data_IF_448528177212
#
_entry.id   IF_448528177212
#
_cell.length_a   1.000
_cell.length_b   1.000
_cell.length_c   1.000
_cell.angle_alpha   90.00
_cell.angle_beta   90.00
_cell.angle_gamma   90.00
#
_symmetry.space_group_name_H-M   'P 1'
#
loop_
_entity.id
_entity.type
_entity.pdbx_description
1 polymer ?
#
# COMPACT_ATOMS: atom_id res chain seq x y z
N UNK A 1 14.24 20.20 -18.37
CA UNK A 1 14.52 19.01 -18.75
C UNK A 1 13.33 17.92 -17.84
N UNK A 2 12.10 18.83 -17.39
CA UNK A 2 10.87 18.38 -17.46
C UNK A 2 9.98 17.39 -18.62
N UNK A 3 9.29 16.64 -18.59
CA UNK A 3 8.64 15.86 -19.70
C UNK A 3 7.25 16.67 -20.25
N UNK A 4 7.19 17.95 -20.13
CA UNK A 4 6.37 18.60 -20.40
C UNK A 4 5.87 18.85 -21.84
N UNK A 5 4.82 18.98 -22.40
CA UNK A 5 4.48 18.66 -24.19
C UNK A 5 4.78 17.32 -24.46
N UNK A 6 4.89 16.00 -23.40
CA UNK A 6 4.97 15.14 -24.09
C UNK A 6 4.05 14.74 -24.36
N UNK A 7 3.15 13.96 -25.52
CA UNK A 7 1.91 13.57 -26.34
C UNK A 7 1.17 12.55 -25.46
N UNK A 8 1.85 11.69 -24.11
CA UNK A 8 1.44 11.09 -23.09
C UNK A 8 0.36 11.98 -22.25
N UNK A 9 1.04 13.36 -22.07
CA UNK A 9 -0.49 14.29 -21.33
C UNK A 9 -1.58 14.34 -22.35
N UNK A 10 -2.73 13.86 -21.63
CA UNK A 10 -4.26 14.02 -21.48
C UNK A 10 -4.75 15.44 -21.54
N UNK A 11 -4.37 15.40 -20.24
CA UNK A 11 -5.32 16.54 -19.43
C UNK A 11 -4.95 17.94 -20.22
N UNK A 12 -6.60 18.82 -20.46
CA UNK A 12 -6.64 19.74 -21.18
C UNK A 12 -5.94 21.07 -20.15
N UNK A 13 -5.53 22.31 -20.60
CA UNK A 13 -4.92 23.11 -20.03
C UNK A 13 -5.61 23.33 -18.13
N UNK A 14 -6.94 23.15 -18.51
CA UNK A 14 -7.52 24.38 -17.13
C UNK A 14 -7.73 22.71 -16.62
N UNK A 15 -7.62 21.37 -16.69
CA UNK A 15 -7.60 20.58 -15.21
C UNK A 15 -6.15 20.31 -15.09
N UNK A 16 -4.93 20.65 -16.01
CA UNK A 16 -3.83 20.61 -15.15
C UNK A 16 -3.64 21.92 -14.26
N UNK A 17 -3.82 23.25 -14.25
CA UNK A 17 -4.07 24.04 -13.18
C UNK A 17 -5.02 23.92 -12.68
N UNK A 18 -6.16 23.32 -12.34
CA UNK A 18 -6.64 22.57 -11.25
C UNK A 18 -5.96 21.55 -10.43
N UNK A 19 -4.72 20.69 -10.89
CA UNK A 19 -4.17 19.53 -10.18
C UNK A 19 -3.15 20.45 -9.53
N UNK A 20 -2.52 21.83 -10.56
CA UNK A 20 -1.29 21.88 -9.65
C UNK A 20 -1.71 22.78 -8.24
N UNK A 21 -3.22 23.33 -8.65
CA UNK A 21 -3.41 23.92 -6.95
C UNK A 21 -3.53 22.95 -6.05
N UNK A 22 -4.46 22.08 -6.58
CA UNK A 22 -4.41 20.90 -5.35
C UNK A 22 -3.32 20.24 -4.79
N UNK A 23 -1.97 20.22 -5.64
CA UNK A 23 -0.82 19.47 -5.21
C UNK A 23 -0.09 20.69 -4.32
N UNK A 24 -0.16 21.60 -4.42
CA UNK A 24 -0.27 22.94 -3.18
C UNK A 24 -0.63 22.29 -2.47
N UNK A 25 -2.09 22.66 -2.22
CA UNK A 25 -3.18 22.52 -0.90
C UNK A 25 -2.60 21.21 -0.19
N UNK A 26 -2.43 19.52 -1.02
CA UNK A 26 -1.89 18.57 -0.37
C UNK A 26 -0.56 19.00 0.03
N UNK A 27 0.61 19.31 -0.90
CA UNK A 27 1.85 19.79 0.27
C UNK A 27 1.59 20.47 1.45
N UNK A 28 0.68 21.31 2.00
CA UNK A 28 0.36 21.61 2.82
C UNK A 28 -0.40 21.35 3.95
N UNK A 29 -1.15 20.73 3.33
CA UNK A 29 -2.20 20.12 4.47
C UNK A 29 -1.53 18.56 4.54
N UNK A 30 -0.69 18.05 4.75
CA UNK A 30 -0.34 16.79 4.76
C UNK A 30 0.46 16.84 5.91
N UNK A 31 1.22 17.92 6.52
CA UNK A 31 1.79 18.41 7.71
C UNK A 31 0.81 18.29 8.63
N UNK A 32 -0.50 18.77 8.62
CA UNK A 32 -1.49 18.89 9.23
C UNK A 32 -2.26 17.27 9.33
N UNK A 33 -2.41 16.77 8.59
CA UNK A 33 -2.62 15.13 9.41
C UNK A 33 -2.05 14.69 9.95
N UNK A 34 -0.64 14.08 9.68
CA UNK A 34 0.24 14.08 10.59
C UNK A 34 0.74 14.22 11.98
N UNK A 35 0.06 15.73 12.45
CA UNK A 35 -0.15 15.69 14.19
C UNK A 35 -0.72 14.74 14.82
N UNK A 36 -1.72 13.74 14.32
CA UNK A 36 -2.09 12.70 14.73
C UNK A 36 -0.80 11.81 15.26
N UNK A 37 -0.17 11.15 14.48
CA UNK A 37 1.36 10.65 15.15
C UNK A 37 1.63 11.34 16.15
N UNK A 38 1.87 12.84 16.10
CA UNK A 38 2.64 13.35 17.31
C UNK A 38 1.57 13.45 18.39
N UNK A 39 0.69 13.50 18.21
CA UNK A 39 -0.10 13.39 19.37
C UNK A 39 0.14 12.33 20.27
N UNK A 40 -0.50 10.84 19.63
CA UNK A 40 0.01 9.81 20.18
C UNK A 40 1.21 9.19 20.22
N UNK A 41 2.28 8.78 19.25
CA UNK A 41 3.58 8.70 19.06
C UNK A 41 4.60 9.78 19.28
N UNK A 42 4.32 10.85 19.76
CA UNK A 42 5.67 12.29 19.82
C UNK A 42 5.71 13.22 18.99
N UNK A 43 6.41 12.28 17.28
CA UNK A 43 6.97 12.96 16.40
C UNK A 43 6.34 12.13 15.22
N UNK A 44 6.61 12.70 13.90
CA UNK A 44 6.75 12.26 12.35
C UNK A 44 7.52 13.03 12.10
N UNK A 45 7.83 12.46 11.04
CA UNK A 45 8.26 10.25 10.95
C UNK A 45 8.70 9.78 12.19
N UNK A 46 8.68 8.53 12.04
CA UNK A 46 9.00 7.74 13.38
C UNK A 46 8.67 8.41 14.26
N UNK A 47 7.26 7.73 15.09
CA UNK A 47 6.51 7.62 16.55
C UNK A 47 7.09 6.85 17.18
N UNK A 48 6.88 7.43 18.26
CA UNK A 48 7.39 6.16 19.54
C UNK A 48 6.07 4.77 19.53
N UNK A 49 6.45 3.87 19.67
CA UNK A 49 5.80 2.85 20.30
C UNK A 49 6.37 1.95 21.36
N UNK A 50 5.47 0.67 21.90
CA UNK A 50 5.73 0.16 23.35
C UNK A 50 5.33 -1.31 23.08
N UNK A 51 5.79 -2.28 23.30
CA UNK A 51 5.30 -3.40 23.88
C UNK A 51 4.89 -4.07 24.41
N UNK A 52 3.38 -4.32 24.22
CA UNK A 52 2.28 -4.50 25.06
C UNK A 52 1.11 -3.40 24.69
N UNK A 53 1.73 -2.33 24.04
CA UNK A 53 0.03 -0.98 24.06
C UNK A 53 0.78 0.14 23.36
N UNK A 54 0.47 1.15 24.11
CA UNK A 54 1.08 2.69 23.63
C UNK A 54 1.49 3.35 24.31
N UNK A 55 2.62 4.18 24.24
CA UNK A 55 3.46 5.12 25.60
C UNK A 55 3.03 6.50 25.78
N UNK A 56 1.84 6.52 24.92
CA UNK A 56 0.97 7.36 25.63
C UNK A 56 0.17 6.90 26.76
N UNK A 57 -0.04 7.73 27.60
CA UNK A 57 -0.94 7.49 29.12
C UNK A 57 -2.59 8.47 28.76
N UNK A 58 -3.36 7.99 29.32
CA UNK A 58 -4.55 8.42 29.08
C UNK A 58 -5.17 8.80 30.59
N UNK A 59 -5.35 10.12 30.67
CA UNK A 59 -5.69 11.06 31.95
C UNK A 59 -6.70 12.34 31.40
N UNK A 60 -7.89 12.34 31.62
CA UNK A 60 -8.80 13.38 30.85
C UNK A 60 -8.72 14.46 32.41
N UNK A 61 -8.21 14.87 33.69
CA UNK A 61 -7.69 15.96 34.18
C UNK A 61 -6.20 15.71 34.18
N UNK A 62 -5.57 15.48 33.59
CA UNK A 62 -3.70 15.84 33.93
C UNK A 62 -3.39 16.50 32.56
N UNK A 63 -3.12 17.38 32.26
CA UNK A 63 -2.15 18.51 31.43
C UNK A 63 -1.26 17.32 30.35
N UNK A 64 -0.73 16.62 31.08
CA UNK A 64 1.04 15.96 30.69
C UNK A 64 0.39 14.60 30.01
N UNK A 65 -0.40 14.10 29.98
CA UNK A 65 -1.56 12.87 29.51
C UNK A 65 -2.29 13.15 28.17
N UNK A 66 -2.80 12.03 27.63
CA UNK A 66 -4.31 12.50 26.67
C UNK A 66 -5.25 12.67 27.40
N UNK A 67 -5.66 13.80 27.05
CA UNK A 67 -6.85 14.79 27.40
C UNK A 67 -7.72 14.59 26.61
N UNK A 68 -9.30 15.60 26.95
CA UNK A 68 -9.94 16.31 26.15
C UNK A 68 -9.70 16.95 25.28
N UNK A 69 -8.64 17.79 25.16
CA UNK A 69 -8.18 18.39 24.42
C UNK A 69 -7.73 18.01 23.12
N UNK A 70 -6.34 16.76 23.62
CA UNK A 70 -5.37 16.31 22.82
C UNK A 70 -6.63 15.44 21.73
N UNK A 71 -7.50 14.75 22.32
CA UNK A 71 -8.59 13.82 21.74
C UNK A 71 -9.70 14.92 20.46
N UNK A 72 -10.22 15.90 21.25
CA UNK A 72 -11.03 17.34 20.33
C UNK A 72 -10.16 17.50 19.08
N UNK A 73 -8.43 17.30 19.04
CA UNK A 73 -7.82 17.92 17.99
C UNK A 73 -7.44 16.79 17.61
N UNK A 74 -7.48 15.80 17.56
CA UNK A 74 -7.42 14.57 16.51
C UNK A 74 -8.59 14.10 16.00
N UNK A 75 -9.97 14.60 16.82
CA UNK A 75 -11.15 14.37 16.14
C UNK A 75 -11.48 15.30 14.81
N UNK A 76 -10.94 16.83 15.38
CA UNK A 76 -10.45 18.13 14.27
C UNK A 76 -9.57 17.60 13.08
N UNK A 77 -8.66 17.02 13.17
CA UNK A 77 -7.64 16.40 11.70
C UNK A 77 -7.94 15.06 11.42
N UNK A 78 -8.88 14.64 11.62
CA UNK A 78 -9.85 13.85 11.33
C UNK A 78 -10.95 14.21 9.99
N UNK A 79 -11.53 14.68 10.47
CA UNK A 79 -12.54 15.62 10.01
C UNK A 79 -12.24 16.11 8.85
N UNK A 80 -10.76 16.74 9.21
CA UNK A 80 -10.29 17.49 8.06
C UNK A 80 -9.50 16.96 6.96
N UNK A 81 -9.06 15.33 6.99
CA UNK A 81 -8.48 14.76 6.55
C UNK A 81 -9.69 14.30 5.64
N UNK A 82 -10.81 13.68 6.08
CA UNK A 82 -12.01 13.27 5.39
C UNK A 82 -12.27 14.23 4.13
N UNK A 83 -12.69 15.55 4.91
CA UNK A 83 -13.04 16.90 4.04
C UNK A 83 -11.77 16.52 2.76
N UNK A 84 -10.40 16.65 2.88
CA UNK A 84 -9.59 17.10 2.27
C UNK A 84 -9.63 15.56 0.74
N UNK A 85 -9.84 14.45 1.32
CA UNK A 85 -9.87 12.98 0.67
C UNK A 85 -10.85 12.79 -0.02
N UNK A 86 -12.61 13.53 0.39
CA UNK A 86 -13.55 13.43 -0.61
C UNK A 86 -13.87 14.46 -1.23
N UNK A 87 -13.10 16.32 -1.13
CA UNK A 87 -13.79 16.88 -1.76
C UNK A 87 -12.51 17.44 -2.85
N UNK A 88 -11.28 16.46 -2.85
CA UNK A 88 -10.31 17.05 -3.82
C UNK A 88 -9.66 15.72 -4.34
N UNK A 89 -9.20 14.69 -3.02
CA UNK A 89 -8.15 13.78 -3.75
C UNK A 89 -8.79 12.66 -4.15
N UNK A 90 -10.40 12.24 -4.15
CA UNK A 90 -10.85 11.28 -5.23
C UNK A 90 -11.91 12.13 -6.48
N UNK A 91 -12.54 13.43 -6.37
CA UNK A 91 -12.56 14.36 -7.61
C UNK A 91 -11.45 14.46 -8.04
N UNK A 92 -10.15 14.47 -7.82
CA UNK A 92 -9.06 14.42 -8.96
C UNK A 92 -8.82 13.48 -9.68
N UNK A 93 -8.63 12.40 -8.56
CA UNK A 93 -8.55 10.78 -9.52
C UNK A 93 -9.70 10.50 -10.26
N UNK A 94 -10.68 10.75 -9.79
CA UNK A 94 -11.73 10.02 -11.31
C UNK A 94 -11.83 11.14 -12.60
N UNK A 95 -11.33 12.74 -12.26
CA UNK A 95 -11.14 13.58 -13.17
C UNK A 95 -10.09 13.26 -13.97
N UNK A 96 -8.75 12.81 -13.57
CA UNK A 96 -7.80 12.04 -14.16
C UNK A 96 -8.06 11.10 -15.40
N UNK A 97 -8.19 10.04 -13.78
CA UNK A 97 -9.09 8.56 -14.72
C UNK A 97 -9.78 8.54 -15.83
N UNK A 98 -10.98 9.83 -15.83
CA UNK A 98 -11.53 9.81 -17.53
C UNK A 98 -10.73 10.34 -18.44
N UNK A 99 -9.88 10.77 -18.52
CA UNK A 99 -8.54 10.91 -19.51
C UNK A 99 -7.79 10.26 -19.89
N UNK A 100 -7.61 9.09 -19.03
CA UNK A 100 -6.85 7.94 -19.18
C UNK A 100 -7.47 6.46 -19.11
N UNK A 101 -8.54 6.48 -19.81
CA UNK A 101 -8.87 4.82 -19.32
C UNK A 101 -8.54 4.21 -20.28
N UNK A 102 -7.89 4.16 -21.25
CA UNK A 102 -6.88 3.42 -21.92
C UNK A 102 -5.64 2.94 -20.93
N UNK A 103 -5.65 3.28 -19.76
CA UNK A 103 -3.83 3.05 -19.06
C UNK A 103 -4.74 1.95 -18.12
N UNK A 104 -6.03 1.88 -17.91
CA UNK A 104 -7.02 0.37 -17.61
C UNK A 104 -6.32 -0.70 -17.88
N UNK A 105 -5.99 -0.63 -19.21
CA UNK A 105 -5.37 -2.05 -19.92
C UNK A 105 -4.02 -2.14 -19.87
N UNK A 106 -2.56 -1.29 -18.93
CA UNK A 106 -1.61 -1.01 -18.79
C UNK A 106 -1.28 -1.07 -17.74
N UNK A 107 -0.04 -2.30 -17.35
CA UNK A 107 0.50 -1.98 -16.03
C UNK A 107 0.10 -3.19 -15.11
N UNK A 108 -0.78 -4.10 -15.42
CA UNK A 108 -1.97 -5.04 -14.88
C UNK A 108 -0.65 -6.36 -14.75
N UNK A 109 0.70 -6.05 -14.72
CA UNK A 109 1.35 -7.30 -14.22
C UNK A 109 1.30 -8.23 -14.04
N UNK A 110 0.99 -8.63 -12.31
CA UNK A 110 1.12 -10.27 -12.06
C UNK A 110 -0.20 -10.67 -12.18
N UNK A 111 -0.86 -11.84 -12.40
CA UNK A 111 -2.24 -12.40 -12.42
C UNK A 111 -2.45 -12.75 -10.62
N UNK A 112 -1.61 -12.46 -9.57
CA UNK A 112 -2.22 -13.25 -8.14
C UNK A 112 -1.52 -12.02 -7.05
N UNK A 113 -2.42 -12.15 -6.58
CA UNK A 113 -2.40 -10.56 -5.58
C UNK A 113 -2.34 -11.65 -4.00
N UNK A 114 -2.13 -10.58 -2.81
CA UNK A 114 -1.61 -11.13 -1.83
C UNK A 114 -2.45 -9.75 -0.72
N UNK A 115 -3.03 -10.57 0.27
CA UNK A 115 -3.36 -9.56 1.39
C UNK A 115 -3.39 -10.28 2.71
N UNK A 116 -2.37 -9.74 3.51
CA UNK A 116 -2.14 -10.42 4.65
C UNK A 116 -3.54 -10.02 5.57
N UNK A 117 -4.44 -9.18 5.53
CA UNK A 117 -5.60 -8.22 6.49
C UNK A 117 -4.84 -7.63 7.16
N UNK A 118 -5.21 -6.38 7.65
CA UNK A 118 -5.24 -5.68 8.95
C UNK A 118 -6.22 -4.60 9.61
N UNK A 119 -5.92 -4.35 10.37
CA UNK A 119 -6.91 -3.03 11.00
C UNK A 119 -8.45 -3.98 11.99
N UNK A 120 -7.73 -4.45 12.81
CA UNK A 120 -8.63 -5.72 13.78
C UNK A 120 -9.82 -4.90 14.35
N UNK A 121 -11.11 -5.68 14.14
CA UNK A 121 -12.02 -4.50 14.67
C UNK A 121 -12.57 -5.51 15.95
N UNK A 122 -12.34 -6.45 15.83
CA UNK A 122 -12.48 -7.57 16.95
C UNK A 122 -11.63 -8.00 17.97
N UNK A 123 -10.35 -7.19 18.38
CA UNK A 123 -9.24 -8.31 18.84
C UNK A 123 -8.08 -8.71 17.55
N UNK A 124 -7.00 -8.79 18.15
CA UNK A 124 -5.68 -9.09 17.32
C UNK A 124 -5.77 -10.22 16.84
N UNK A 125 -6.35 -11.08 17.73
CA UNK A 125 -6.43 -12.58 17.17
C UNK A 125 -7.65 -13.31 16.27
N UNK A 126 -8.74 -12.59 15.63
CA UNK A 126 -9.83 -12.79 14.96
C UNK A 126 -9.42 -12.03 14.04
N UNK A 127 -8.83 -12.81 13.09
CA UNK A 127 -8.19 -12.10 11.47
C UNK A 127 -9.50 -12.11 10.37
N UNK A 128 -10.45 -12.64 10.86
CA UNK A 128 -12.26 -12.63 10.28
C UNK A 128 -12.44 -11.26 10.16
N UNK A 129 -12.49 -10.55 11.39
CA UNK A 129 -12.75 -9.73 12.14
C UNK A 129 -12.01 -8.15 11.55
N UNK A 130 -10.81 -8.43 10.61
CA UNK A 130 -10.16 -7.60 9.96
C UNK A 130 -10.56 -6.42 9.13
N UNK A 131 -10.56 -5.15 8.78
CA UNK A 131 -11.25 -4.77 7.96
C UNK A 131 -10.80 -4.68 6.96
N UNK A 132 -9.10 -4.65 6.36
CA UNK A 132 -8.89 -5.56 5.15
C UNK A 132 -8.58 -6.62 5.04
N UNK A 133 -9.19 -7.51 4.93
CA UNK A 133 -9.60 -9.05 5.03
C UNK A 133 -8.20 -9.68 4.73
N UNK A 134 -8.02 -11.05 5.42
CA UNK A 134 -6.46 -11.37 4.48
C UNK A 134 -6.70 -12.49 3.62
N UNK A 135 -5.91 -13.16 2.24
CA UNK A 135 -6.36 -13.66 1.51
C UNK A 135 -5.50 -13.76 0.06
N UNK A 136 -5.44 -14.72 -0.39
CA UNK A 136 -4.75 -15.02 -2.28
C UNK A 136 -5.77 -15.04 -2.68
N UNK A 137 -5.57 -14.58 -4.08
CA UNK A 137 -6.33 -14.48 -5.32
C UNK A 137 -5.34 -14.82 -6.17
N UNK A 138 -5.14 -16.01 -7.38
CA UNK A 138 -4.19 -16.82 -7.94
C UNK A 138 -5.56 -16.63 -9.00
N UNK A 139 -4.18 -16.24 -10.32
CA UNK A 139 -4.69 -16.31 -11.86
C UNK A 139 -5.91 -15.76 -12.01
N UNK A 140 -6.06 -14.71 -11.38
CA UNK A 140 -7.16 -13.22 -11.50
C UNK A 140 -8.71 -14.23 -11.22
N UNK A 141 -8.71 -14.71 -10.51
CA UNK A 141 -9.93 -15.55 -9.97
C UNK A 141 -10.46 -15.07 -8.69
N UNK A 142 -11.17 -14.02 -8.84
CA UNK A 142 -11.92 -13.20 -7.62
C UNK A 142 -13.06 -14.63 -7.36
N UNK A 143 -13.43 -15.12 -7.74
CA UNK A 143 -14.64 -16.12 -6.98
C UNK A 143 -13.74 -17.43 -5.85
N UNK A 144 -12.43 -17.26 -5.75
CA UNK A 144 -11.75 -18.41 -4.87
C UNK A 144 -10.90 -17.13 -3.93
N UNK A 145 -10.94 -17.14 -2.64
CA UNK A 145 -9.60 -16.27 -1.68
C UNK A 145 -9.27 -17.38 -1.00
N UNK A 146 -7.84 -17.68 -1.34
CA UNK A 146 -6.89 -18.83 -0.71
C UNK A 146 -7.15 -18.30 0.90
N UNK A 147 -7.12 -19.26 1.64
CA UNK A 147 -6.57 -19.23 3.25
C UNK A 147 -5.05 -18.92 2.18
N UNK A 148 -4.41 -17.77 3.84
CA UNK A 148 -3.13 -17.86 3.51
C UNK A 148 -2.48 -17.95 5.16
N UNK A 149 -1.61 -18.59 5.33
CA UNK A 149 -0.77 -18.81 7.04
C UNK A 149 0.78 -18.53 6.85
N UNK A 150 1.09 -17.52 7.50
CA UNK A 150 2.13 -16.76 7.34
C UNK A 150 3.22 -17.64 8.74
N UNK A 151 2.33 -18.43 8.89
CA UNK A 151 3.12 -19.44 9.77
C UNK A 151 3.58 -20.37 9.16
N UNK A 152 3.76 -20.87 8.24
CA UNK A 152 3.63 -21.97 7.14
C UNK A 152 5.07 -21.96 6.40
N UNK A 153 6.25 -22.39 6.88
CA UNK A 153 7.65 -22.67 6.06
C UNK A 153 7.66 -22.55 4.42
N UNK A 154 6.47 -23.44 3.87
CA UNK A 154 6.64 -23.58 2.57
C UNK A 154 5.30 -22.71 1.94
N UNK A 155 4.74 -21.82 2.70
CA UNK A 155 3.78 -20.53 2.02
C UNK A 155 5.09 -19.24 1.75
N UNK A 156 5.81 -18.88 2.48
CA UNK A 156 6.50 -17.13 1.95
C UNK A 156 8.14 -17.96 2.12
N UNK A 157 8.48 -17.46 1.00
CA UNK A 157 9.94 -17.80 1.01
C UNK A 157 10.82 -16.20 0.30
N UNK A 158 12.15 -16.20 0.83
CA UNK A 158 12.83 -15.19 0.24
C UNK A 158 13.36 -15.94 -0.29
N UNK A 159 13.79 -15.59 -2.00
CA UNK A 159 14.59 -16.08 -2.89
C UNK A 159 15.76 -14.99 -3.23
N UNK A 160 17.14 -15.27 -3.38
CA UNK A 160 18.43 -14.76 -3.58
C UNK A 160 18.72 -14.69 -5.08
N UNK A 161 17.95 -15.46 -5.84
CA UNK A 161 19.18 -16.16 -7.09
C UNK A 161 19.34 -15.09 -7.81
N UNK A 162 18.86 -13.87 -8.13
CA UNK A 162 18.83 -12.38 -8.83
C UNK A 162 19.06 -11.56 -7.06
N UNK A 163 19.99 -11.67 -6.45
CA UNK A 163 19.63 -10.51 -5.55
C UNK A 163 21.30 -10.75 -4.77
N UNK A 164 21.92 -9.64 -4.29
CA UNK A 164 23.06 -9.43 -3.91
C UNK A 164 23.55 -10.08 -2.77
N UNK A 165 23.10 -11.10 -2.57
CA UNK A 165 23.14 -11.89 -1.43
C UNK A 165 23.66 -13.66 -0.97
N UNK A 166 24.31 -13.84 0.03
CA UNK A 166 24.46 -15.34 -0.42
C UNK A 166 24.02 -16.05 0.97
N UNK A 167 23.72 -16.94 0.84
CA UNK A 167 22.62 -17.79 2.00
C UNK A 167 23.22 -19.08 2.19
N UNK A 168 23.45 -19.91 3.23
CA UNK A 168 24.03 -20.69 3.89
C UNK A 168 22.73 -21.64 2.94
N UNK A 169 22.69 -22.85 2.76
CA UNK A 169 22.22 -24.57 2.09
C UNK A 169 20.79 -24.34 1.50
N UNK A 170 21.16 -22.87 0.16
CA UNK A 170 20.33 -22.53 -0.72
C UNK A 170 19.98 -21.49 -0.69
N UNK A 171 18.99 -21.26 -2.06
CA UNK A 171 18.85 -19.74 -2.27
C UNK A 171 17.50 -19.31 -2.40
N UNK A 172 16.64 -20.14 -1.09
CA UNK A 172 15.14 -19.46 -0.62
C UNK A 172 14.97 -19.89 0.83
N UNK A 173 14.42 -19.26 1.37
CA UNK A 173 13.78 -19.13 2.81
C UNK A 173 13.01 -18.54 3.38
N UNK A 174 11.96 -19.09 4.65
CA UNK A 174 11.39 -19.07 4.70
C UNK A 174 11.93 -17.79 5.92
N UNK A 175 11.33 -16.26 6.19
CA UNK A 175 11.93 -15.50 7.33
C UNK A 175 12.33 -15.90 8.76
N UNK A 176 11.78 -16.73 9.12
CA UNK A 176 12.11 -17.37 10.77
C UNK A 176 13.94 -17.94 10.35
N UNK A 177 14.11 -18.39 9.14
CA UNK A 177 15.07 -18.90 8.80
C UNK A 177 16.18 -17.57 7.98
N UNK A 178 15.23 -16.34 7.77
CA UNK A 178 16.27 -16.09 6.60
C UNK A 178 17.38 -15.28 6.77
N UNK A 179 18.24 -15.38 5.83
CA UNK A 179 19.81 -14.70 6.02
C UNK A 179 20.04 -13.19 5.50
N UNK A 180 20.73 -12.53 5.81
CA UNK A 180 21.06 -11.12 5.82
C UNK A 180 22.75 -10.97 5.48
N UNK A 181 23.37 -11.61 4.46
CA UNK A 181 24.58 -11.64 4.40
C UNK A 181 24.99 -11.07 3.27
N UNK A 182 25.40 -9.56 3.00
CA UNK A 182 25.51 -8.85 1.78
C UNK A 182 26.39 -9.28 0.69
N UNK A 183 26.37 -9.61 -0.27
CA UNK A 183 27.41 -10.35 -1.37
C UNK A 183 27.56 -9.60 -2.98
N UNK A 184 28.10 -8.14 -3.25
CA UNK A 184 27.83 -7.70 -3.92
C UNK A 184 28.58 -8.23 -5.34
N UNK A 185 27.86 -8.40 -5.93
CA UNK A 185 28.45 -9.17 -7.16
C UNK A 185 28.03 -8.35 -8.41
N UNK A 186 27.75 -7.65 -8.89
CA UNK A 186 27.55 -6.41 -9.51
C UNK A 186 28.71 -5.84 -10.02
N UNK A 187 28.52 -5.43 -11.19
CA UNK A 187 29.13 -4.32 -12.19
C UNK A 187 30.04 -3.12 -11.19
N UNK A 188 31.51 -2.89 -11.24
CA UNK A 188 32.51 -1.44 -10.74
C UNK A 188 31.52 -0.56 -11.29
N UNK A 189 31.29 1.01 -10.84
CA UNK A 189 31.16 1.77 -10.99
C UNK A 189 32.38 2.47 -11.93
N UNK A 190 31.99 3.66 -13.16
CA UNK A 190 30.86 3.44 -13.70
C UNK A 190 30.77 2.43 -14.55
N UNK A 191 29.28 1.99 -14.67
CA UNK A 191 28.94 0.69 -15.66
C UNK A 191 27.59 1.78 -16.17
N UNK A 192 27.16 1.27 -17.09
CA UNK A 192 25.58 2.09 -18.09
C UNK A 192 24.81 0.90 -17.96
N UNK A 193 24.74 -0.31 -18.00
CA UNK A 193 23.98 -1.30 -17.44
C UNK A 193 24.32 -2.26 -16.48
N UNK A 194 22.77 -3.03 -16.00
CA UNK A 194 22.94 -3.74 -15.35
C UNK A 194 23.12 -5.32 -16.00
N UNK A 195 23.88 -6.27 -15.70
CA UNK A 195 23.81 -7.96 -15.95
C UNK A 195 22.27 -8.44 -15.78
N UNK A 196 21.77 -8.02 -16.02
CA UNK A 196 20.05 -8.69 -15.62
C UNK A 196 20.18 -10.56 -15.65
N UNK A 197 21.19 -11.31 -16.24
CA UNK A 197 20.82 -12.41 -15.94
C UNK A 197 21.85 -13.01 -14.92
N UNK A 198 22.51 -12.37 -14.03
CA UNK A 198 23.02 -12.48 -12.80
C UNK A 198 22.24 -11.82 -11.66
N UNK A 199 23.03 -11.75 -10.76
CA UNK A 199 22.69 -11.16 -9.45
C UNK A 199 22.66 -9.33 -9.96
N UNK A 200 21.27 -8.77 -9.72
CA UNK A 200 21.17 -7.21 -9.96
C UNK A 200 20.47 -6.08 -9.55
N UNK A 201 19.92 -7.15 -7.97
CA UNK A 201 19.63 -6.42 -7.18
C UNK A 201 19.67 -6.05 -5.91
N UNK A 202 19.72 -4.89 -4.55
CA UNK A 202 19.76 -5.57 -3.61
C UNK A 202 18.50 -5.48 -2.74
N UNK A 203 17.43 -5.97 -3.14
CA UNK A 203 15.82 -6.62 -3.10
C UNK A 203 16.30 -8.12 -3.18
N UNK A 204 15.92 -9.00 -1.94
CA UNK A 204 15.44 -9.99 -2.22
C UNK A 204 14.23 -10.15 -2.95
N UNK A 205 13.96 -11.58 -3.28
CA UNK A 205 12.80 -12.35 -4.31
C UNK A 205 11.83 -12.55 -3.75
N UNK A 206 10.55 -12.13 -2.85
CA UNK A 206 9.56 -13.02 -2.31
C UNK A 206 8.85 -13.69 -3.14
N UNK A 207 7.83 -15.05 -2.58
CA UNK A 207 7.30 -15.98 -2.92
C UNK A 207 6.50 -16.26 -2.17
N UNK A 208 5.54 -16.26 -2.82
CA UNK A 208 4.36 -17.36 -2.14
C UNK A 208 4.05 -18.68 -2.73
N UNK A 209 4.45 -20.11 -2.20
CA UNK A 209 4.49 -21.69 -2.61
C UNK A 209 5.68 -21.10 -4.23
N UNK A 210 6.41 -20.37 -4.08
CA UNK A 210 7.45 -20.44 -5.59
C UNK A 210 6.54 -19.24 -6.41
N UNK A 211 5.21 -18.81 -6.19
CA UNK A 211 4.58 -17.70 -7.35
C UNK A 211 5.32 -16.88 -6.80
N UNK A 212 4.73 -15.68 -8.10
CA UNK A 212 5.08 -14.47 -7.38
C UNK A 212 4.05 -13.64 -7.62
N UNK A 213 3.88 -12.96 -6.55
CA UNK A 213 2.75 -12.23 -6.04
C UNK A 213 2.44 -10.45 -6.05
N UNK A 214 1.12 -9.90 -6.42
CA UNK A 214 1.32 -8.32 -6.32
C UNK A 214 0.73 -8.40 -5.09
N UNK A 215 1.20 -7.00 -3.90
CA UNK A 215 0.69 -6.22 -2.61
C UNK A 215 0.50 -5.13 -2.96
N UNK A 216 -0.23 -4.39 -2.09
CA UNK A 216 -0.81 -3.25 -1.69
C UNK A 216 -1.98 -2.61 -1.93
N UNK A 217 -2.68 -1.57 -2.44
CA UNK A 217 -3.76 -1.56 -2.65
C UNK A 217 -4.72 -1.91 -3.76
N UNK A 218 -4.07 -2.02 -4.97
CA UNK A 218 -4.91 -2.92 -5.57
C UNK A 218 -5.25 -4.03 -4.94
N UNK A 219 -4.39 -5.33 -4.40
CA UNK A 219 -4.88 -6.88 -3.89
C UNK A 219 -5.52 -6.73 -2.48
N UNK A 220 -5.30 -5.23 -2.18
CA UNK A 220 -6.54 -5.39 -0.38
C UNK A 220 -7.87 -5.03 -1.24
N UNK A 221 -7.83 -4.49 -1.92
CA UNK A 221 -9.43 -4.15 -2.80
C UNK A 221 -9.57 -5.84 -3.53
N UNK A 222 -9.62 -6.19 -4.03
CA UNK A 222 -9.45 -7.32 -4.83
C UNK A 222 -9.90 -8.48 -4.00
N UNK A 223 -8.82 -8.74 -2.80
CA UNK A 223 -9.16 -9.66 -1.77
C UNK A 223 -10.78 -9.22 -1.05
N UNK A 224 -11.14 -8.18 -1.18
CA UNK A 224 -12.04 -7.48 -0.08
C UNK A 224 -13.64 -7.38 -1.35
N UNK A 225 -13.34 -7.34 -2.45
CA UNK A 225 -14.24 -7.44 -3.03
C UNK A 225 -14.33 -8.97 -3.21
N UNK A 226 -13.35 -9.72 -3.41
CA UNK A 226 -13.78 -11.75 -3.56
C UNK A 226 -14.26 -11.90 -2.38
N UNK A 227 -14.06 -11.72 -1.42
CA UNK A 227 -14.35 -12.04 -0.07
C UNK A 227 -15.88 -11.77 0.17
N UNK A 228 -16.72 -10.58 -0.62
CA UNK A 228 -18.11 -10.74 -0.44
C UNK A 228 -18.54 -9.62 0.17
N UNK A 229 -16.90 -8.29 0.26
CA UNK A 229 -17.76 -7.40 1.30
C UNK A 229 -18.36 -5.98 0.37
N UNK A 230 -18.79 -6.04 0.91
CA UNK A 230 -20.26 -5.08 0.52
C UNK A 230 -19.40 -3.36 0.34
N UNK A 231 -18.63 -3.08 1.08
CA UNK A 231 -17.84 -1.86 1.23
C UNK A 231 -16.67 -1.61 0.06
N UNK A 232 -16.44 -2.92 0.13
CA UNK A 232 -15.49 -2.94 -1.55
C UNK A 232 -16.10 -3.33 -2.68
N UNK A 233 -17.66 -4.11 -2.53
CA UNK A 233 -17.82 -4.06 -3.97
C UNK A 233 -18.71 -2.53 -4.35
N UNK A 234 -19.38 -1.70 -3.36
CA UNK A 234 -19.59 -0.48 -3.80
C UNK A 234 -18.84 0.11 -4.40
N UNK A 235 -17.60 0.47 -3.48
CA UNK A 235 -16.45 1.23 -4.19
C UNK A 235 -16.20 1.32 -5.43
N UNK A 236 -16.02 -0.22 -6.09
CA UNK A 236 -15.82 -0.66 -6.88
C UNK A 236 -16.26 -0.41 -8.06
N UNK A 237 -17.77 -0.98 -7.96
CA UNK A 237 -18.86 -0.69 -8.75
C UNK A 237 -18.97 0.90 -9.19
N UNK A 238 -18.88 1.90 -7.98
CA UNK A 238 -19.23 2.82 -7.65
C UNK A 238 -17.66 3.56 -8.99
N UNK A 239 -16.62 3.52 -9.01
CA UNK A 239 -15.83 3.56 -10.02
C UNK A 239 -15.75 3.22 -11.13
N UNK A 240 -15.85 1.87 -11.25
CA UNK A 240 -16.55 1.42 -12.69
C UNK A 240 -17.06 1.59 -13.75
N UNK A 241 -18.70 1.86 -12.72
CA UNK A 241 -19.83 2.76 -13.65
C UNK A 241 -19.53 4.08 -13.57
N UNK A 242 -19.04 4.75 -12.56
CA UNK A 242 -18.78 6.42 -12.91
C UNK A 242 -17.47 6.34 -13.75
N UNK A 243 -16.51 6.09 -14.13
CA UNK A 243 -15.65 5.92 -15.39
C UNK A 243 -16.02 5.31 -16.70
N UNK A 244 -17.52 4.81 -16.62
CA UNK A 244 -17.73 3.94 -18.17
C UNK A 244 -16.54 2.68 -18.45
N UNK A 245 -16.27 1.81 -17.63
CA UNK A 245 -14.94 1.48 -17.75
C UNK A 245 -15.43 -0.46 -17.49
N UNK A 246 -14.91 -1.26 -18.23
CA UNK A 246 -15.57 -2.77 -17.62
C UNK A 246 -14.77 -3.01 -16.32
N UNK A 247 -14.92 -4.63 -16.45
CA UNK A 247 -14.43 -4.87 -14.63
C UNK A 247 -13.00 -5.33 -15.11
N UNK A 248 -12.87 -6.08 -16.25
CA UNK A 248 -11.41 -6.47 -16.66
C UNK A 248 -10.18 -4.90 -16.66
N UNK A 249 -11.02 -3.76 -16.64
CA UNK A 249 -9.93 -2.79 -16.13
C UNK A 249 -9.43 -2.51 -14.84
N UNK A 250 -9.81 -3.53 -13.80
CA UNK A 250 -9.07 -3.66 -12.40
C UNK A 250 -8.15 -4.90 -12.63
#
# INVERSE_FOLDING_TARGET
NGYWGHPAYKLPPEVNLIGVAHYLEALEWQKEVIKIHTIFGGKNPHPNYLVGGVPCSFNLDNNNALNAERLAMVGKLLDDAKTFVEQVYIPDLMAVASFYKDWGAIGGGLSNYMSFGDLPTNGFQDVDAFKFPRGIILNRNLAEIVPMDASDPEQIQEQIAHSYYEYTGGDAKHPWEGETKLNYTGPEPPYEELNVEDKYSWLKTPRWKGQAMEVGPLARMLVGYGSGRDEFQEVVHWALNKLDVPVEAL
#
